data_IF_907725975894
#
_entry.id   IF_907725975894
#
_cell.length_a   1.000
_cell.length_b   1.000
_cell.length_c   1.000
_cell.angle_alpha   90.00
_cell.angle_beta   90.00
_cell.angle_gamma   90.00
#
_symmetry.space_group_name_H-M   'P 1'
#
loop_
_entity.id
_entity.type
_entity.pdbx_description
1 polymer ?
#
# COMPACT_ATOMS: atom_id res chain seq x y z
N UNK A 1 14.49 -7.67 14.28
CA UNK A 1 13.16 -7.35 13.44
C UNK A 1 11.86 -7.46 14.17
N UNK A 2 11.33 -8.28 14.79
CA UNK A 2 10.32 -8.33 15.21
C UNK A 2 9.73 -7.15 15.95
N UNK A 3 10.71 -6.29 16.45
CA UNK A 3 10.63 -5.17 17.57
C UNK A 3 10.38 -3.67 16.58
N UNK A 4 10.82 -3.39 15.18
CA UNK A 4 11.11 -2.97 14.25
C UNK A 4 9.48 -2.68 13.68
N UNK A 5 9.19 -3.98 13.45
CA UNK A 5 7.79 -4.13 12.46
C UNK A 5 6.84 -3.37 13.46
N UNK A 6 6.83 -4.28 15.08
CA UNK A 6 5.91 -3.67 15.91
C UNK A 6 5.80 -1.75 16.09
N UNK A 7 6.91 -1.86 16.24
CA UNK A 7 7.17 0.00 15.95
C UNK A 7 6.26 0.86 14.90
N UNK A 8 6.29 0.31 13.64
CA UNK A 8 5.92 0.43 12.50
C UNK A 8 4.79 0.51 12.43
N UNK A 9 4.11 -0.72 12.29
CA UNK A 9 2.70 -1.34 12.94
C UNK A 9 1.54 -0.29 13.87
N UNK A 10 2.27 0.19 14.97
CA UNK A 10 1.64 0.97 16.22
C UNK A 10 1.82 2.18 15.64
N UNK A 11 2.80 2.96 15.27
CA UNK A 11 2.89 4.26 14.65
C UNK A 11 1.66 4.47 13.54
N UNK A 12 1.47 3.44 12.56
CA UNK A 12 0.45 2.78 11.58
C UNK A 12 -1.29 3.11 12.17
N UNK A 13 -1.30 2.46 13.38
CA UNK A 13 -2.52 2.30 13.93
C UNK A 13 -2.83 3.23 14.81
N UNK A 14 -1.61 4.37 15.56
CA UNK A 14 -1.81 5.70 16.01
C UNK A 14 -2.34 6.78 14.89
N UNK A 15 -1.77 6.85 13.56
CA UNK A 15 -2.37 7.58 12.98
C UNK A 15 -3.70 7.42 12.00
N UNK A 16 -4.51 5.91 12.24
CA UNK A 16 -5.35 6.15 11.65
C UNK A 16 -6.41 5.87 12.62
N UNK A 17 -6.33 5.84 13.98
CA UNK A 17 -7.14 6.06 14.69
C UNK A 17 -7.69 7.26 15.11
N UNK A 18 -7.16 8.73 14.73
CA UNK A 18 -7.13 9.73 15.58
C UNK A 18 -9.25 10.22 14.69
N UNK A 19 -10.13 10.10 15.29
CA UNK A 19 -11.58 10.48 15.23
C UNK A 19 -10.92 11.61 15.31
N UNK A 20 -11.83 12.74 13.95
CA UNK A 20 -11.52 13.84 13.78
C UNK A 20 -11.82 14.83 14.83
N UNK A 21 -12.46 14.64 15.93
CA UNK A 21 -13.38 15.57 16.73
C UNK A 21 -13.11 15.42 18.12
N UNK A 22 -12.07 15.74 18.34
CA UNK A 22 -11.06 16.04 19.74
C UNK A 22 -9.64 16.40 20.10
N UNK A 23 -9.73 17.75 20.00
CA UNK A 23 -8.27 18.25 19.73
C UNK A 23 -8.96 19.35 21.26
N UNK A 24 -8.78 18.92 22.48
CA UNK A 24 -8.70 19.44 23.65
C UNK A 24 -8.46 18.89 24.80
N UNK A 25 -7.47 19.06 25.87
CA UNK A 25 -7.17 18.54 27.11
C UNK A 25 -6.36 17.17 26.65
N UNK A 26 -5.18 17.47 26.55
CA UNK A 26 -3.85 16.64 27.30
C UNK A 26 -4.21 16.73 28.83
N UNK A 27 -3.89 15.56 29.28
CA UNK A 27 -3.63 15.17 30.70
C UNK A 27 -3.50 13.93 30.97
N UNK A 28 -2.77 13.34 31.78
CA UNK A 28 -2.47 11.80 32.12
C UNK A 28 -2.49 10.71 30.79
N UNK A 29 -2.00 9.71 31.11
CA UNK A 29 -1.66 8.24 31.51
C UNK A 29 -0.18 8.16 31.34
N UNK A 30 0.74 9.00 31.97
CA UNK A 30 1.83 7.50 32.82
C UNK A 30 1.46 5.99 32.90
N UNK A 31 2.52 5.26 32.88
CA UNK A 31 2.68 3.78 33.09
C UNK A 31 1.83 2.64 32.42
N UNK A 32 2.19 1.95 31.95
CA UNK A 32 2.71 0.56 32.06
C UNK A 32 3.29 -0.39 31.15
N UNK A 33 4.32 -0.59 32.01
CA UNK A 33 5.17 -1.98 31.30
C UNK A 33 4.95 -3.56 31.73
N UNK A 34 5.01 -4.13 31.05
CA UNK A 34 5.25 -5.76 31.93
C UNK A 34 6.80 -6.11 31.13
N UNK A 35 7.18 -6.40 32.02
CA UNK A 35 8.35 -7.77 32.60
C UNK A 35 7.88 -9.16 31.32
N UNK A 36 9.18 -9.34 31.14
CA UNK A 36 9.61 -10.19 30.70
C UNK A 36 9.90 -11.54 31.89
N UNK A 37 9.45 -12.37 31.35
CA UNK A 37 9.41 -13.92 31.72
C UNK A 37 9.19 -15.34 31.24
N UNK A 38 9.50 -15.43 30.14
CA UNK A 38 9.51 -17.24 29.59
C UNK A 38 10.09 -17.99 30.72
N UNK A 39 8.96 -18.91 31.08
CA UNK A 39 8.85 -20.13 31.48
C UNK A 39 8.71 -20.92 30.22
N UNK A 40 9.45 -21.92 29.39
CA UNK A 40 9.84 -22.95 28.66
C UNK A 40 8.88 -24.06 29.81
N UNK A 41 7.97 -24.87 29.19
CA UNK A 41 7.37 -25.81 29.77
C UNK A 41 6.57 -26.82 28.66
N UNK A 42 7.28 -27.85 28.06
CA UNK A 42 7.54 -28.93 27.20
C UNK A 42 6.34 -30.14 28.03
N UNK A 43 5.07 -29.72 27.25
CA UNK A 43 3.95 -30.79 27.94
C UNK A 43 4.24 -31.50 26.49
N UNK A 44 4.29 -32.65 26.75
CA UNK A 44 4.20 -33.75 26.22
C UNK A 44 2.58 -34.88 26.28
N UNK A 45 1.90 -34.45 25.78
CA UNK A 45 0.72 -35.47 25.62
C UNK A 45 0.71 -36.76 25.16
N UNK A 46 0.77 -38.15 25.27
CA UNK A 46 0.07 -39.01 24.13
C UNK A 46 -1.46 -38.77 24.36
N UNK A 47 -2.12 -38.93 23.21
CA UNK A 47 -3.58 -39.46 23.42
C UNK A 47 -3.60 -40.65 22.15
N UNK A 48 -3.74 -41.49 22.88
CA UNK A 48 -4.42 -43.06 22.42
C UNK A 48 -5.67 -42.59 22.26
N UNK A 49 -6.38 -42.71 21.15
CA UNK A 49 -8.23 -42.60 21.24
C UNK A 49 -8.33 -43.99 20.54
N UNK A 50 -9.41 -44.93 21.01
CA UNK A 50 -9.55 -45.77 21.34
C UNK A 50 -11.42 -45.63 20.07
N UNK A 51 -10.87 -46.38 18.83
CA UNK A 51 -11.99 -47.08 17.73
C UNK A 51 -13.53 -47.45 19.08
N UNK A 52 -14.58 -46.34 18.86
CA UNK A 52 -16.07 -46.29 19.19
C UNK A 52 -16.79 -46.46 17.89
N UNK A 53 -17.68 -47.29 17.89
CA UNK A 53 -18.31 -47.39 16.62
C UNK A 53 -19.95 -46.93 17.10
N UNK A 54 -20.13 -45.85 16.16
CA UNK A 54 -21.33 -44.47 16.42
C UNK A 54 -22.32 -45.84 15.46
N UNK A 55 -23.17 -46.26 16.26
CA UNK A 55 -24.57 -46.65 15.96
C UNK A 55 -25.13 -45.31 15.03
N UNK A 56 -25.81 -46.15 13.86
CA UNK A 56 -27.01 -45.34 12.99
C UNK A 56 -28.27 -44.98 14.06
N UNK A 57 -28.52 -43.69 14.46
CA UNK A 57 -29.26 -43.26 14.71
C UNK A 57 -30.27 -42.33 13.99
N UNK A 58 -31.33 -42.88 12.70
CA UNK A 58 -32.76 -42.09 12.14
C UNK A 58 -33.04 -41.40 12.89
N UNK A 59 -32.88 -39.93 12.21
CA UNK A 59 -33.01 -38.49 12.83
C UNK A 59 -34.65 -38.45 11.85
N UNK A 60 -35.74 -38.37 12.52
CA UNK A 60 -36.98 -38.02 12.57
C UNK A 60 -37.17 -36.63 11.45
N UNK A 61 -37.90 -36.65 10.39
CA UNK A 61 -38.24 -35.65 9.06
C UNK A 61 -38.81 -34.85 9.79
N UNK A 62 -37.87 -33.54 9.88
CA UNK A 62 -37.88 -32.24 10.23
C UNK A 62 -39.25 -31.68 8.59
N UNK A 63 -40.57 -31.07 8.99
CA UNK A 63 -41.09 -30.46 7.82
C UNK A 63 -40.48 -29.33 7.17
N UNK A 64 -40.33 -29.36 6.11
CA UNK A 64 -39.89 -28.05 5.40
C UNK A 64 -40.56 -27.00 5.24
N UNK A 65 -40.21 -25.94 6.59
CA UNK A 65 -40.60 -24.20 6.32
C UNK A 65 -39.99 -23.89 5.08
N UNK A 66 -40.88 -23.72 4.01
CA UNK A 66 -40.24 -22.65 3.14
C UNK A 66 -40.26 -21.12 3.27
N UNK A 67 -38.93 -20.75 3.72
CA UNK A 67 -38.71 -19.57 3.86
C UNK A 67 -38.54 -19.08 2.59
N UNK A 68 -39.11 -17.93 2.35
CA UNK A 68 -39.37 -17.25 1.27
C UNK A 68 -38.13 -16.51 0.94
N UNK A 69 -36.59 -16.97 0.26
CA UNK A 69 -35.48 -16.18 0.66
C UNK A 69 -35.89 -14.68 -0.42
N UNK A 70 -36.62 -13.65 0.49
CA UNK A 70 -37.13 -12.66 -0.06
C UNK A 70 -35.16 -12.05 -0.95
N UNK A 71 -35.66 -12.14 -2.04
CA UNK A 71 -34.28 -11.68 -3.21
C UNK A 71 -34.02 -9.97 -2.87
N UNK A 72 -32.41 -10.18 -1.79
CA UNK A 72 -31.87 -8.61 -1.16
C UNK A 72 -32.10 -7.85 -2.79
N UNK A 73 -33.06 -6.94 -2.76
CA UNK A 73 -32.63 -6.00 -4.41
C UNK A 73 -31.85 -5.84 -4.56
N UNK A 74 -31.13 -5.77 -5.33
CA UNK A 74 -29.68 -5.61 -5.99
C UNK A 74 -28.95 -3.91 -5.60
N UNK A 75 -28.77 -3.61 -4.44
CA UNK A 75 -28.46 -2.29 -4.55
C UNK A 75 -27.16 -1.74 -5.43
N UNK A 76 -27.18 -1.13 -6.69
CA UNK A 76 -26.26 -0.76 -7.43
C UNK A 76 -25.44 0.04 -6.66
N UNK A 77 -25.08 -0.23 -6.09
CA UNK A 77 -23.70 0.86 -5.34
C UNK A 77 -23.09 1.12 -6.83
N UNK A 78 -23.65 2.30 -7.47
CA UNK A 78 -22.71 3.06 -8.01
C UNK A 78 -21.38 3.64 -7.54
N UNK A 79 -20.67 2.74 -7.51
CA UNK A 79 -19.51 2.77 -7.64
C UNK A 79 -18.88 3.66 -8.58
N UNK A 80 -18.85 5.08 -8.68
CA UNK A 80 -18.71 5.80 -9.85
C UNK A 80 -17.38 5.24 -10.37
N UNK A 81 -17.57 4.77 -11.62
CA UNK A 81 -16.14 3.91 -12.78
C UNK A 81 -14.95 5.04 -13.22
N UNK A 82 -14.70 5.05 -12.08
CA UNK A 82 -13.54 5.91 -12.10
C UNK A 82 -12.82 6.10 -13.42
N UNK A 83 -13.64 7.43 -14.81
CA UNK A 83 -13.29 7.41 -15.64
C UNK A 83 -11.54 6.97 -15.66
N UNK A 84 -11.21 6.41 -17.30
CA UNK A 84 -10.19 5.58 -17.39
C UNK A 84 -9.11 5.75 -16.91
N UNK A 85 -8.08 4.73 -17.08
CA UNK A 85 -6.89 4.83 -15.95
C UNK A 85 -5.81 5.64 -17.19
N UNK A 86 -6.27 5.60 -18.06
CA UNK A 86 -5.55 7.50 -19.22
C UNK A 86 -5.42 8.72 -18.41
N UNK A 87 -6.54 8.63 -17.12
CA UNK A 87 -6.16 10.25 -16.40
C UNK A 87 -4.91 10.22 -15.02
N UNK A 88 -4.28 9.17 -14.96
CA UNK A 88 -3.62 9.09 -13.86
C UNK A 88 -1.87 9.44 -14.62
N UNK A 89 -1.80 9.46 -15.54
CA UNK A 89 -0.31 9.67 -15.87
C UNK A 89 -0.72 10.97 -15.97
N UNK A 90 -1.74 11.79 -16.36
CA UNK A 90 -1.73 13.52 -16.19
C UNK A 90 -1.77 13.79 -15.21
N UNK A 91 -2.00 13.54 -13.92
CA UNK A 91 -2.11 13.55 -12.29
C UNK A 91 -0.96 13.69 -11.96
N UNK A 92 -0.25 12.49 -12.07
CA UNK A 92 1.27 12.21 -11.79
C UNK A 92 2.23 13.12 -12.21
N UNK A 93 1.64 13.75 -13.89
CA UNK A 93 2.85 14.57 -14.48
C UNK A 93 2.45 16.08 -13.90
N UNK A 94 1.16 16.65 -13.66
CA UNK A 94 0.97 17.88 -12.74
C UNK A 94 1.37 17.82 -11.58
N UNK A 95 1.52 16.96 -11.08
CA UNK A 95 2.15 16.82 -9.57
C UNK A 95 3.46 17.10 -9.63
N UNK A 96 4.15 16.36 -10.28
CA UNK A 96 5.35 16.83 -10.86
C UNK A 96 5.78 17.76 -11.49
N UNK A 97 5.23 18.37 -12.32
CA UNK A 97 5.69 19.66 -12.74
C UNK A 97 5.09 20.54 -11.43
N UNK A 98 3.95 20.47 -10.15
CA UNK A 98 3.98 21.05 -9.62
C UNK A 98 5.04 21.19 -8.22
N UNK A 99 5.54 20.18 -7.88
CA UNK A 99 7.14 19.93 -7.41
C UNK A 99 8.38 20.37 -8.24
N UNK A 100 8.18 20.67 -8.96
CA UNK A 100 9.72 21.06 -9.90
C UNK A 100 9.19 22.48 -9.48
N UNK A 101 8.64 23.04 -9.86
CA UNK A 101 8.03 24.24 -10.02
C UNK A 101 8.16 25.14 -8.43
N UNK A 102 8.11 24.51 -7.44
CA UNK A 102 8.02 24.38 -6.13
C UNK A 102 9.58 24.42 -5.43
N UNK A 103 10.06 23.69 -6.35
CA UNK A 103 11.47 23.58 -6.24
C UNK A 103 11.78 24.91 -6.16
N UNK A 104 11.88 25.51 -7.39
CA UNK A 104 13.06 26.26 -8.41
C UNK A 104 12.37 27.20 -7.59
N UNK A 105 11.50 27.60 -6.17
CA UNK A 105 10.85 28.69 -5.90
C UNK A 105 11.72 28.85 -4.05
N UNK A 106 12.09 27.53 -3.38
CA UNK A 106 12.89 27.19 -2.40
C UNK A 106 14.61 27.49 -2.67
N UNK A 107 14.41 28.89 -2.66
CA UNK A 107 16.22 29.13 -3.10
C UNK A 107 16.83 28.91 -2.29
N UNK A 108 16.61 28.17 -1.01
CA UNK A 108 17.63 28.37 0.39
C UNK A 108 17.71 27.04 0.81
N UNK A 109 16.66 26.00 0.87
CA UNK A 109 16.70 25.46 1.59
C UNK A 109 16.82 24.00 0.60
N UNK A 110 18.38 23.61 0.84
CA UNK A 110 19.12 22.07 -0.47
C UNK A 110 17.92 20.89 0.11
N UNK A 111 17.51 20.31 1.12
CA UNK A 111 17.21 19.80 1.52
C UNK A 111 15.89 19.17 1.00
N UNK A 112 15.21 19.90 0.84
CA UNK A 112 13.83 20.35 0.62
C UNK A 112 13.76 20.25 -0.81
N UNK A 113 14.50 21.13 -1.23
CA UNK A 113 14.63 21.28 -2.82
C UNK A 113 15.12 19.99 -3.74
N UNK A 114 16.24 18.79 -2.84
CA UNK A 114 16.54 17.65 -3.76
C UNK A 114 15.75 16.73 -3.36
N UNK A 115 14.60 16.73 -2.23
CA UNK A 115 13.54 15.92 -1.94
C UNK A 115 12.53 15.99 -3.31
N UNK A 116 12.23 17.41 -3.25
CA UNK A 116 10.86 17.51 -4.35
C UNK A 116 11.16 17.37 -6.17
N UNK A 117 12.31 17.25 -6.00
CA UNK A 117 13.45 16.97 -7.71
C UNK A 117 13.38 15.43 -7.62
N UNK A 118 13.68 14.79 -6.69
CA UNK A 118 13.61 13.30 -6.17
C UNK A 118 12.23 12.87 -6.57
N UNK A 119 11.28 13.26 -5.98
CA UNK A 119 9.35 12.81 -5.80
C UNK A 119 9.21 13.18 -7.30
N UNK A 120 9.77 14.41 -7.65
CA UNK A 120 9.04 14.69 -9.05
C UNK A 120 9.09 13.84 -9.97
N UNK A 121 10.65 13.28 -9.88
CA UNK A 121 11.44 12.77 -11.32
C UNK A 121 11.13 10.89 -10.94
N UNK A 122 10.33 10.92 -9.40
CA UNK A 122 9.99 9.68 -9.38
C UNK A 122 8.42 9.46 -9.33
N UNK A 123 7.85 10.48 -9.51
CA UNK A 123 6.25 10.74 -10.08
C UNK A 123 6.18 10.74 -11.35
N UNK A 124 6.99 11.29 -12.23
CA UNK A 124 7.06 11.23 -13.80
C UNK A 124 7.28 10.09 -14.64
N UNK A 125 8.75 9.62 -14.24
CA UNK A 125 9.52 8.61 -14.46
C UNK A 125 8.65 7.55 -14.37
N UNK A 126 8.28 6.47 -13.66
CA UNK A 126 8.01 5.52 -12.53
C UNK A 126 6.61 5.77 -12.34
N UNK A 127 6.05 6.47 -11.19
CA UNK A 127 4.65 6.12 -10.60
C UNK A 127 3.53 6.35 -11.52
N UNK A 128 3.63 7.56 -12.66
CA UNK A 128 3.02 7.11 -13.39
C UNK A 128 2.24 6.31 -14.53
N UNK A 129 3.55 6.09 -15.55
CA UNK A 129 3.11 4.76 -15.92
C UNK A 129 3.28 3.38 -15.67
N UNK A 130 4.16 3.05 -14.18
CA UNK A 130 3.59 2.10 -13.61
C UNK A 130 2.45 1.52 -12.54
N UNK A 131 1.86 2.31 -12.16
CA UNK A 131 0.52 2.61 -11.83
C UNK A 131 -0.69 2.81 -12.54
N UNK A 132 -0.34 3.50 -13.69
CA UNK A 132 -1.06 3.24 -14.86
C UNK A 132 -1.54 1.61 -15.60
N UNK A 133 -0.11 0.80 -15.48
CA UNK A 133 0.34 -0.41 -15.89
C UNK A 133 -1.07 -1.14 -14.94
N UNK A 134 -0.44 -1.24 -13.89
CA UNK A 134 -1.10 -1.79 -12.73
C UNK A 134 -2.69 -1.96 -12.78
N UNK A 135 -3.03 -0.92 -12.76
CA UNK A 135 -4.34 -0.78 -12.49
C UNK A 135 -5.36 -0.95 -13.90
N UNK A 136 -4.45 -0.59 -14.71
CA UNK A 136 -5.12 -1.37 -16.28
C UNK A 136 -4.95 -3.50 -16.08
N UNK A 137 -3.98 -3.79 -15.30
CA UNK A 137 -3.83 -4.87 -15.40
C UNK A 137 -4.61 -5.47 -14.23
N UNK A 138 -5.04 -4.98 -12.98
CA UNK A 138 -5.94 -5.25 -12.20
C UNK A 138 -7.36 -5.01 -13.06
N UNK A 139 -7.95 -4.17 -13.61
CA UNK A 139 -9.36 -4.23 -14.57
C UNK A 139 -9.29 -5.74 -15.05
N UNK A 140 -8.28 -6.28 -16.15
CA UNK A 140 -8.20 -7.26 -16.80
C UNK A 140 -8.27 -8.84 -15.99
N UNK A 141 -7.59 -8.41 -14.45
CA UNK A 141 -7.58 -9.85 -13.89
C UNK A 141 -8.66 -9.87 -12.85
N UNK A 142 -9.74 -9.02 -12.77
CA UNK A 142 -10.89 -8.56 -12.44
C UNK A 142 -12.05 -9.12 -13.58
N UNK A 143 -12.26 -8.99 -14.77
CA UNK A 143 -12.81 -9.28 -16.31
C UNK A 143 -12.45 -11.11 -16.17
N UNK A 144 -11.11 -11.04 -16.56
CA UNK A 144 -10.95 -12.60 -16.74
C UNK A 144 -11.43 -13.59 -15.34
N UNK A 145 -11.74 -13.37 -14.31
CA UNK A 145 -12.19 -14.14 -13.13
C UNK A 145 -13.37 -14.20 -13.32
N UNK A 146 -14.31 -15.43 -13.71
CA UNK A 146 -15.39 -15.14 -13.15
C UNK A 146 -16.01 -15.58 -11.33
N UNK A 147 -16.85 -15.53 -11.53
CA UNK A 147 -17.74 -15.53 -9.59
C UNK A 147 -17.79 -17.07 -9.49
N UNK A 148 -17.11 -17.75 -8.56
CA UNK A 148 -16.88 -19.26 -8.08
C UNK A 148 -16.81 -19.33 -7.02
N UNK A 149 -17.51 -20.59 -6.47
CA UNK A 149 -18.39 -20.36 -4.96
C UNK A 149 -17.13 -21.45 -4.20
N UNK A 150 -16.32 -22.19 -4.71
CA UNK A 150 -15.21 -22.96 -4.38
C UNK A 150 -14.06 -23.02 -5.03
N UNK A 151 -13.29 -23.51 -4.73
CA UNK A 151 -11.79 -24.36 -5.35
C UNK A 151 -10.62 -23.00 -6.18
N UNK A 152 -9.56 -23.42 -6.90
CA UNK A 152 -8.78 -23.08 -7.35
C UNK A 152 -9.29 -21.61 -8.04
N UNK A 153 -10.65 -21.52 -8.76
CA UNK A 153 -11.48 -20.54 -9.49
C UNK A 153 -11.57 -19.08 -8.34
N UNK A 154 -12.15 -19.64 -7.31
CA UNK A 154 -12.21 -19.26 -5.73
C UNK A 154 -11.04 -18.46 -5.83
N UNK A 155 -9.91 -18.96 -5.50
CA UNK A 155 -8.61 -18.68 -5.00
C UNK A 155 -8.40 -17.67 -5.88
N UNK A 156 -8.18 -17.44 -7.15
CA UNK A 156 -7.85 -16.49 -8.27
C UNK A 156 -8.72 -15.54 -8.17
N UNK A 157 -10.43 -15.71 -8.22
CA UNK A 157 -11.15 -14.58 -8.08
C UNK A 157 -10.84 -13.46 -6.47
N UNK A 158 -10.27 -14.23 -5.53
CA UNK A 158 -9.82 -13.42 -4.19
C UNK A 158 -8.81 -12.67 -4.89
N UNK A 159 -7.39 -13.36 -5.41
CA UNK A 159 -6.30 -12.92 -5.46
C UNK A 159 -6.61 -11.64 -6.65
N UNK A 160 -7.45 -11.72 -7.77
CA UNK A 160 -7.93 -10.72 -8.43
C UNK A 160 -8.55 -9.26 -7.71
N UNK A 161 -9.26 -9.47 -6.91
CA UNK A 161 -10.18 -8.85 -5.65
C UNK A 161 -8.60 -7.92 -5.08
N UNK A 162 -8.16 -8.92 -4.24
CA UNK A 162 -6.70 -8.29 -3.74
C UNK A 162 -6.31 -7.16 -4.36
N UNK A 163 -5.52 -7.81 -5.19
CA UNK A 163 -4.60 -7.04 -6.36
C UNK A 163 -5.60 -5.81 -6.70
N UNK A 164 -6.90 -5.57 -7.12
CA UNK A 164 -7.52 -4.41 -7.42
C UNK A 164 -7.91 -3.34 -6.18
N UNK A 165 -7.81 -3.82 -5.24
CA UNK A 165 -8.12 -3.33 -3.61
C UNK A 165 -6.84 -2.50 -3.43
N UNK A 166 -5.53 -3.43 -3.64
CA UNK A 166 -4.12 -2.95 -3.07
C UNK A 166 -3.93 -1.89 -4.05
N UNK A 167 -4.06 -2.24 -5.51
CA UNK A 167 -3.33 -0.86 -5.80
C UNK A 167 -4.76 0.32 -5.97
N UNK A 168 -5.73 0.32 -5.82
CA UNK A 168 -6.62 1.89 -5.45
C UNK A 168 -5.77 2.48 -3.73
N UNK A 169 -5.81 1.40 -2.97
CA UNK A 169 -4.96 2.00 -2.24
C UNK A 169 -3.97 2.64 -2.36
N UNK A 170 -2.92 1.89 -2.81
CA UNK A 170 -1.56 3.01 -3.82
C UNK A 170 -1.85 4.01 -3.84
N UNK A 171 -2.64 4.07 -5.13
CA UNK A 171 -2.75 5.26 -5.90
C UNK A 171 -3.32 5.87 -4.94
N UNK A 172 -4.22 6.06 -4.32
CA UNK A 172 -5.10 7.20 -3.82
C UNK A 172 -3.80 7.63 -2.63
N UNK A 173 -3.05 7.05 -1.73
CA UNK A 173 -2.32 6.81 -1.03
C UNK A 173 -1.08 8.28 -1.35
N UNK A 174 -0.68 8.00 -2.51
CA UNK A 174 0.11 8.77 -3.41
C UNK A 174 -0.08 9.54 -3.53
N UNK A 175 -1.33 9.81 -4.04
CA UNK A 175 -1.82 11.12 -5.10
C UNK A 175 -2.20 11.78 -3.53
N UNK A 176 -2.35 12.05 -2.19
CA UNK A 176 -2.89 12.17 -0.99
C UNK A 176 -1.30 12.65 -0.59
N UNK A 177 -0.49 11.88 -0.71
CA UNK A 177 0.99 12.18 -0.32
C UNK A 177 1.66 13.25 -1.23
N UNK A 178 1.42 13.10 -2.72
CA UNK A 178 1.91 14.05 -3.61
C UNK A 178 1.20 15.83 -3.36
N UNK A 179 -0.01 15.62 -3.52
CA UNK A 179 -0.69 17.09 -2.93
C UNK A 179 -0.20 17.37 -1.43
N UNK A 180 -0.42 16.43 -0.59
CA UNK A 180 0.29 17.37 0.56
C UNK A 180 1.73 17.42 0.69
N UNK A 181 2.59 17.28 -0.25
CA UNK A 181 3.66 17.62 -0.69
C UNK A 181 3.83 19.27 -1.43
N UNK A 182 2.90 19.67 -2.49
CA UNK A 182 2.83 20.50 -3.32
C UNK A 182 2.26 21.20 -2.05
N UNK A 183 0.97 20.98 -1.23
CA UNK A 183 0.20 22.10 -0.79
C UNK A 183 1.30 22.71 0.55
N UNK A 184 2.34 21.69 0.67
CA UNK A 184 3.37 21.96 2.37
C UNK A 184 4.06 23.86 1.93
N UNK A 185 4.01 24.33 3.35
CA UNK A 185 4.42 25.33 3.45
C UNK A 185 6.29 25.40 3.59
N UNK A 186 6.09 23.99 4.61
CA UNK A 186 7.67 23.87 5.25
C UNK A 186 8.20 22.63 4.45
N UNK A 187 9.30 22.22 5.21
CA UNK A 187 10.35 20.88 4.54
C UNK A 187 9.55 19.85 5.60
N UNK A 188 9.01 20.14 6.60
CA UNK A 188 8.44 19.10 7.50
C UNK A 188 7.14 18.75 6.81
N UNK A 189 6.46 19.72 6.28
CA UNK A 189 5.10 19.21 5.44
C UNK A 189 5.30 17.88 4.16
N UNK A 190 6.15 18.86 3.64
CA UNK A 190 7.39 17.79 2.15
C UNK A 190 7.99 16.45 2.61
N UNK A 191 8.09 16.71 3.61
CA UNK A 191 8.62 14.88 4.62
C UNK A 191 7.96 14.07 5.01
N UNK A 192 6.47 15.20 5.66
CA UNK A 192 5.23 13.92 5.69
C UNK A 192 4.33 13.58 4.80
N UNK A 193 4.37 14.20 3.79
CA UNK A 193 3.62 14.26 2.70
C UNK A 193 4.35 12.79 1.63
N UNK A 194 5.82 12.90 1.44
CA UNK A 194 6.78 11.50 1.07
C UNK A 194 6.48 10.72 1.85
N UNK A 195 6.66 10.30 3.06
CA UNK A 195 6.23 9.76 4.04
C UNK A 195 4.67 9.07 3.69
N UNK A 196 4.00 10.00 3.19
CA UNK A 196 2.53 9.22 2.88
C UNK A 196 2.89 8.14 1.39
N UNK A 197 3.56 8.82 0.61
CA UNK A 197 4.03 8.33 -0.66
C UNK A 197 4.67 6.74 -0.43
N UNK A 198 5.32 6.86 0.53
CA UNK A 198 5.88 5.34 0.68
C UNK A 198 5.28 4.87 1.49
N UNK A 199 4.28 5.33 2.40
CA UNK A 199 3.50 4.37 3.58
C UNK A 199 2.76 3.61 2.67
N UNK A 200 2.04 4.43 1.39
CA UNK A 200 0.94 3.81 0.24
C UNK A 200 1.71 2.51 -0.32
N UNK A 201 2.79 2.68 -0.51
CA UNK A 201 3.86 2.02 -1.39
C UNK A 201 3.50 0.38 -0.22
N UNK A 202 3.86 0.81 0.81
CA UNK A 202 4.29 -0.36 2.00
C UNK A 202 2.87 -0.78 2.24
N UNK A 203 1.77 -0.10 2.47
CA UNK A 203 0.58 -0.59 2.50
C UNK A 203 -0.21 -1.81 1.38
N UNK A 204 0.19 -1.01 -0.19
CA UNK A 204 -0.08 -1.72 -0.61
C UNK A 204 0.81 -3.12 -0.72
N UNK A 205 2.16 -3.27 -0.18
CA UNK A 205 2.75 -4.28 0.15
C UNK A 205 1.79 -5.57 0.95
N UNK A 206 2.08 -4.90 2.30
CA UNK A 206 1.25 -5.38 3.16
C UNK A 206 -0.67 -5.70 2.88
N UNK A 207 -1.38 -5.72 2.43
CA UNK A 207 -2.51 -5.37 1.59
C UNK A 207 -2.25 -6.76 0.58
N UNK A 208 -1.20 -7.16 0.42
CA UNK A 208 -1.27 -8.41 -0.30
C UNK A 208 -0.67 -7.83 -1.93
N UNK A 209 -0.44 -6.49 -2.37
CA UNK A 209 -0.50 -6.47 -3.51
C UNK A 209 0.59 -6.77 -4.38
N UNK A 210 1.92 -7.31 -3.32
CA UNK A 210 3.30 -8.70 -4.03
C UNK A 210 2.40 -10.25 -4.22
N UNK A 211 1.69 -10.37 -3.38
CA UNK A 211 1.38 -12.38 -3.60
C UNK A 211 0.52 -12.29 -4.29
N UNK A 212 -0.69 -11.33 -4.86
CA UNK A 212 -1.48 -11.54 -5.32
C UNK A 212 -1.42 -10.26 -6.97
N UNK A 213 0.10 -9.90 -7.37
CA UNK A 213 0.44 -9.44 -8.45
C UNK A 213 -0.59 -10.26 -9.51
N UNK A 214 -0.77 -9.54 -10.89
CA UNK A 214 -1.30 -9.97 -11.52
C UNK A 214 -0.24 -9.47 -12.74
N UNK A 215 0.31 -9.77 -14.09
CA UNK A 215 0.73 -9.81 -15.18
C UNK A 215 -0.52 -8.41 -16.28
N UNK A 216 0.24 -7.58 -16.90
CA UNK A 216 -0.63 -7.21 -18.33
C UNK A 216 -1.40 -7.71 -19.22
N UNK A 217 -1.59 -8.82 -18.91
CA UNK A 217 -2.72 -9.93 -19.14
C UNK A 217 -3.77 -10.37 -18.72
N UNK A 218 -3.36 -9.93 -17.46
CA UNK A 218 -4.51 -10.08 -16.27
C UNK A 218 -4.11 -11.74 -15.31
N UNK A 219 -2.91 -12.31 -15.91
CA UNK A 219 -2.86 -13.32 -15.33
C UNK A 219 -2.07 -13.50 -13.68
N UNK A 220 -2.20 -14.40 -12.90
CA UNK A 220 -1.37 -14.18 -11.75
C UNK A 220 0.02 -14.51 -11.81
N UNK A 221 0.59 -13.03 -11.26
CA UNK A 221 1.96 -13.41 -11.22
C UNK A 221 2.53 -12.75 -10.10
N UNK A 222 2.95 -14.29 -8.97
CA UNK A 222 3.40 -13.17 -7.28
C UNK A 222 4.37 -13.18 -7.33
N UNK A 223 5.23 -12.04 -6.95
CA UNK A 223 6.51 -11.29 -6.62
C UNK A 223 7.08 -12.53 -5.96
N UNK A 224 8.17 -12.85 -6.48
CA UNK A 224 8.76 -14.44 -5.30
C UNK A 224 9.26 -13.21 -3.97
N UNK A 225 9.36 -14.46 -3.06
CA UNK A 225 8.84 -14.32 -1.56
C UNK A 225 10.18 -13.16 -1.19
N UNK A 226 11.41 -13.97 -1.85
CA UNK A 226 12.54 -12.80 -1.11
C UNK A 226 12.79 -11.31 -1.80
N UNK A 227 12.18 -11.64 -2.70
CA UNK A 227 12.30 -10.19 -3.44
C UNK A 227 11.49 -9.55 -3.02
N UNK A 228 10.00 -9.94 -2.25
CA UNK A 228 9.27 -9.17 -1.52
C UNK A 228 9.20 -8.67 -0.34
N UNK A 229 9.85 -9.26 0.50
CA UNK A 229 10.95 -9.20 1.04
C UNK A 229 11.95 -8.06 1.28
N UNK A 230 12.83 -8.02 0.29
CA UNK A 230 13.48 -7.23 -0.40
C UNK A 230 12.91 -5.67 -0.44
N UNK A 231 11.78 -6.04 -1.21
CA UNK A 231 10.97 -4.59 -1.29
C UNK A 231 10.77 -3.79 -0.47
N UNK A 232 9.86 -4.70 0.48
CA UNK A 232 9.19 -4.19 1.46
C UNK A 232 10.65 -3.68 2.80
N UNK A 233 11.41 -4.16 2.42
CA UNK A 233 12.59 -3.59 3.99
C UNK A 233 13.12 -2.05 2.89
N UNK A 234 13.46 -1.74 2.19
CA UNK A 234 13.82 -0.62 0.86
C UNK A 234 12.80 0.27 1.40
N UNK A 235 11.25 0.28 1.45
CA UNK A 235 9.36 0.92 1.09
C UNK A 235 10.11 1.15 2.69
N UNK A 236 10.37 0.25 3.81
CA UNK A 236 10.45 0.68 5.18
C UNK A 236 10.98 1.35 5.92
N UNK A 237 12.43 1.18 4.84
CA UNK A 237 14.02 2.34 5.40
C UNK A 237 13.31 3.61 4.75
N UNK A 238 13.03 3.87 3.54
CA UNK A 238 12.69 4.98 2.89
C UNK A 238 11.41 5.63 3.60
N UNK A 239 10.35 4.81 3.96
CA UNK A 239 9.30 5.49 4.96
C UNK A 239 9.43 5.82 6.19
N UNK A 240 10.63 5.00 6.97
CA UNK A 240 11.28 5.63 7.97
C UNK A 240 12.16 6.70 7.91
N UNK A 241 12.68 7.07 6.66
CA UNK A 241 13.55 7.95 6.68
C UNK A 241 12.82 9.60 6.64
N UNK A 242 11.62 9.18 5.24
CA UNK A 242 11.31 10.48 5.55
C UNK A 242 10.10 10.71 6.61
N UNK A 243 10.04 9.97 7.79
CA UNK A 243 9.27 10.10 8.76
C UNK A 243 10.17 10.82 9.92
N UNK A 244 11.64 10.54 9.88
CA UNK A 244 13.12 10.87 10.45
C UNK A 244 12.65 12.23 10.25
N UNK A 245 12.81 12.66 8.84
CA UNK A 245 13.14 13.85 8.35
C UNK A 245 12.41 14.73 8.13
N UNK A 246 10.84 14.68 8.76
CA UNK A 246 10.02 15.05 9.29
C UNK A 246 9.93 15.56 10.69
N UNK A 247 10.87 15.54 11.62
CA UNK A 247 10.95 15.49 13.20
C UNK A 247 11.49 17.24 12.94
N UNK A 248 11.75 18.14 13.65
CA UNK A 248 11.98 19.43 13.60
C UNK A 248 13.63 19.28 13.81
N UNK A 249 14.28 20.43 13.14
CA UNK A 249 15.60 20.75 13.07
C UNK A 249 16.76 20.10 14.04
N UNK A 250 16.99 18.72 13.39
CA UNK A 250 18.22 18.00 13.71
C UNK A 250 19.15 17.76 12.11
N UNK A 251 20.69 17.90 12.83
CA UNK A 251 21.18 16.92 11.16
C UNK A 251 21.15 15.68 10.82
N UNK A 252 20.24 15.06 11.87
CA UNK A 252 19.48 13.82 11.55
C UNK A 252 18.28 13.77 10.49
N UNK A 253 17.55 14.50 10.62
CA UNK A 253 16.80 14.91 9.53
C UNK A 253 17.17 15.48 8.14
N UNK A 254 18.21 16.45 7.87
CA UNK A 254 18.97 16.33 6.58
C UNK A 254 19.58 15.15 5.97
N UNK A 255 20.39 14.54 7.19
CA UNK A 255 21.00 12.75 6.95
C UNK A 255 20.00 12.35 6.04
N UNK A 256 18.63 12.23 6.78
CA UNK A 256 17.58 10.99 6.63
C UNK A 256 16.53 11.88 5.23
N UNK A 257 16.42 13.07 4.95
CA UNK A 257 16.19 13.48 3.87
C UNK A 257 16.90 13.27 2.33
N UNK A 258 18.34 13.44 2.65
CA UNK A 258 19.26 12.73 1.40
C UNK A 258 19.11 11.33 1.63
N UNK A 259 19.37 10.28 2.46
CA UNK A 259 19.01 9.44 2.26
C UNK A 259 17.19 8.77 1.31
N UNK A 260 16.64 9.17 2.20
CA UNK A 260 15.33 9.16 1.01
C UNK A 260 15.07 9.63 -0.62
N UNK A 261 15.76 10.79 -0.31
CA UNK A 261 16.08 11.44 -2.05
C UNK A 261 16.87 10.55 -2.90
N UNK A 262 17.72 9.88 -2.31
CA UNK A 262 18.92 9.00 -3.06
C UNK A 262 17.91 7.47 -3.56
N UNK A 263 17.36 7.12 -2.17
CA UNK A 263 16.61 5.84 -2.50
C UNK A 263 15.19 5.86 -3.80
N UNK A 264 14.38 7.23 -3.73
CA UNK A 264 13.29 7.63 -4.66
C UNK A 264 14.53 7.97 -6.01
N UNK A 265 15.90 8.44 -5.78
CA UNK A 265 16.10 8.53 -7.50
C UNK A 265 16.80 7.63 -7.68
N UNK A 266 17.33 6.25 -7.05
CA UNK A 266 17.05 5.05 -7.56
C UNK A 266 16.30 4.67 -8.12
N UNK A 267 15.25 4.60 -7.27
CA UNK A 267 13.95 3.85 -7.93
C UNK A 267 13.40 4.72 -9.11
N UNK A 268 13.97 6.56 -9.42
CA UNK A 268 13.21 6.66 -10.75
C UNK A 268 14.30 6.24 -11.52
N UNK A 269 15.01 5.91 -11.63
CA UNK A 269 16.22 5.52 -13.03
C UNK A 269 15.43 4.24 -13.56
N UNK A 270 15.29 3.28 -12.88
CA UNK A 270 14.32 2.07 -13.11
C UNK A 270 13.64 2.25 -14.14
N UNK A 271 12.85 3.52 -14.45
CA UNK A 271 12.02 4.45 -15.15
C UNK A 271 12.60 4.59 -16.21
N UNK A 272 13.48 5.09 -16.79
CA UNK A 272 14.55 5.78 -17.68
C UNK A 272 14.22 4.99 -18.84
N UNK A 273 14.43 3.48 -18.70
CA UNK A 273 14.91 2.47 -19.91
C UNK A 273 13.53 2.43 -20.41
N UNK A 274 12.62 2.42 -20.05
CA UNK A 274 11.13 2.45 -20.87
C UNK A 274 10.29 3.93 -20.91
N UNK A 275 10.57 4.87 -20.50
CA UNK A 275 10.46 6.17 -20.72
C UNK A 275 11.22 6.74 -22.49
N UNK A 276 12.29 6.28 -22.20
CA UNK A 276 13.23 6.37 -23.32
C UNK A 276 12.35 5.54 -24.66
N UNK A 277 12.25 4.55 -24.11
CA UNK A 277 11.45 3.64 -25.40
C UNK A 277 9.87 3.95 -25.66
N UNK A 278 9.54 4.68 -25.07
CA UNK A 278 8.21 5.42 -25.69
C UNK A 278 8.32 6.41 -26.17
N UNK A 279 9.64 7.48 -26.08
CA UNK A 279 9.52 7.96 -27.10
C UNK A 279 10.03 7.86 -27.99
N UNK A 280 10.69 7.27 -28.26
CA UNK A 280 11.54 6.48 -29.57
C UNK A 280 10.39 5.86 -30.50
N UNK A 281 9.63 5.13 -29.98
CA UNK A 281 8.50 4.78 -30.83
C UNK A 281 7.55 5.65 -31.20
N UNK A 282 7.32 6.44 -30.98
CA UNK A 282 6.31 7.69 -31.81
C UNK A 282 7.26 8.64 -32.88
N UNK A 283 8.44 8.26 -33.02
CA UNK A 283 9.05 8.77 -34.26
C UNK A 283 8.97 7.92 -35.31
N UNK A 284 8.37 6.25 -35.01
CA UNK A 284 7.78 5.83 -36.29
C UNK A 284 6.29 5.39 -36.95
N UNK A 285 5.56 6.85 -36.76
CA UNK A 285 3.99 6.48 -37.35
C UNK A 285 4.43 7.82 -37.99
#
# INVERSE_FOLDING_TARGET
>A
MIRILSAVLWAFLCVVSIPSSEVRNTAAVTAFAPSLSRHHQKLKVPVDLHVGQLRTLSLPKIPSVRVVAQSPASARTTCTSLPSAKVLPFVYTGFSGALLYKATRLSTDCSETIVLVAVSALSFLNLGPSDNARLASAKRAYKKTEPASAGKEKQARQAALTWKKAVRIKIIGQVIGLGRMVLAKECRGVMKGAAWVMGATLAFLMAGGGSARHDDMGNLKPIPEKALMGIMTIDAILFAAALLAAEPSSSLGFVAAVVYAAGVSVGSLEGVPQFLKAMKGNKSN
#
